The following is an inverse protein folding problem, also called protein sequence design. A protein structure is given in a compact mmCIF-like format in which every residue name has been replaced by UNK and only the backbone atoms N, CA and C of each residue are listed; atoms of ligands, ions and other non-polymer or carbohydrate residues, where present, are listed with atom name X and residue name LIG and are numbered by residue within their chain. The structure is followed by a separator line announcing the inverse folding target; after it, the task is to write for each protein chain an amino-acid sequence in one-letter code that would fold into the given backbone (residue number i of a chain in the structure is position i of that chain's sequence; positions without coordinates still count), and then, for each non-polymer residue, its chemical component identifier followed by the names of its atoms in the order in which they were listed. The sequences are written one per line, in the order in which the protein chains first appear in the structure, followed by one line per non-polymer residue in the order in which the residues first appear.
data_IF_233243040238
#
_entry.id   IF_233243040238
#
_cell.length_a   1.000
_cell.length_b   1.000
_cell.length_c   1.000
_cell.angle_alpha   90.00
_cell.angle_beta   90.00
_cell.angle_gamma   90.00
#
_symmetry.space_group_name_H-M   'P 1'
#
loop_
_entity.id
_entity.type
_entity.pdbx_description
1 polymer ?
#
# COMPACT_ATOMS: atom_id res chain seq x y z
N UNK A 1 -19.20 10.19 -13.15
CA UNK A 1 -17.81 10.02 -13.36
C UNK A 1 -17.49 9.61 -14.48
N UNK A 2 -16.87 9.44 -15.04
CA UNK A 2 -16.82 8.91 -16.21
C UNK A 2 -15.94 7.25 -16.08
N UNK A 3 -16.20 6.36 -17.18
CA UNK A 3 -15.64 4.68 -17.11
C UNK A 3 -14.31 5.01 -16.55
N UNK A 4 -13.31 5.73 -17.23
CA UNK A 4 -11.89 5.69 -17.45
C UNK A 4 -11.48 6.09 -16.08
N UNK A 5 -12.34 7.51 -15.58
CA UNK A 5 -11.83 7.93 -14.19
C UNK A 5 -12.00 6.90 -12.98
N UNK A 6 -13.52 6.27 -12.84
CA UNK A 6 -13.88 4.93 -12.16
C UNK A 6 -12.63 4.22 -11.96
N UNK A 7 -12.18 3.76 -13.36
CA UNK A 7 -11.17 2.54 -13.29
C UNK A 7 -10.24 3.19 -12.66
N UNK A 8 -9.76 3.92 -12.86
CA UNK A 8 -8.36 4.82 -12.43
C UNK A 8 -8.42 4.68 -10.93
N UNK A 9 -9.87 5.09 -9.68
CA UNK A 9 -9.86 5.24 -8.58
C UNK A 9 -9.76 3.70 -8.17
N UNK A 10 -10.57 3.01 -9.00
CA UNK A 10 -10.57 1.73 -8.56
C UNK A 10 -9.43 0.85 -8.87
N UNK A 11 -8.31 1.07 -9.57
CA UNK A 11 -6.93 0.43 -9.32
C UNK A 11 -6.32 1.11 -8.25
N UNK A 12 -6.48 2.42 -8.13
CA UNK A 12 -5.69 3.23 -7.54
C UNK A 12 -6.24 3.05 -5.61
N UNK A 13 -7.00 2.20 -5.37
CA UNK A 13 -7.77 1.16 -4.43
C UNK A 13 -7.04 0.18 -3.96
N UNK A 14 -7.35 -0.20 -5.28
CA UNK A 14 -5.96 -2.05 -4.98
C UNK A 14 -4.86 -1.86 -4.98
N UNK A 15 -4.54 -0.93 -5.45
CA UNK A 15 -2.79 -0.02 -5.11
C UNK A 15 -2.26 0.60 -3.41
N UNK A 16 -3.04 1.16 -3.11
CA UNK A 16 -3.26 0.93 -1.97
C UNK A 16 -3.45 0.47 -0.69
N UNK A 17 -4.34 -1.18 -0.77
CA UNK A 17 -4.64 -1.72 -0.29
C UNK A 17 -3.37 -3.01 -0.37
N UNK A 18 -2.73 -3.11 -1.46
CA UNK A 18 -1.48 -3.57 -1.84
C UNK A 18 -0.50 -3.22 -1.09
N UNK A 19 -0.53 -1.58 -1.20
CA UNK A 19 0.39 -1.72 -0.67
C UNK A 19 0.04 -1.64 0.87
N UNK A 20 -0.72 -1.50 1.89
CA UNK A 20 -0.66 -2.22 3.18
C UNK A 20 -0.18 -3.27 3.53
N UNK A 21 -0.55 -4.35 2.64
CA UNK A 21 -0.47 -5.77 2.37
C UNK A 21 1.38 -6.09 2.38
N UNK A 22 2.23 -5.46 1.92
CA UNK A 22 3.49 -5.06 1.35
C UNK A 22 4.32 -4.51 2.89
N UNK A 23 3.69 -4.15 3.17
CA UNK A 23 4.41 -2.82 4.37
C UNK A 23 4.07 -3.56 5.58
N UNK A 24 2.95 -4.05 5.63
CA UNK A 24 2.56 -5.20 6.73
C UNK A 24 3.61 -6.65 7.10
N UNK A 25 3.95 -7.33 5.72
CA UNK A 25 4.43 -8.07 5.56
C UNK A 25 6.21 -8.12 5.89
N UNK A 26 6.45 -6.36 5.51
CA UNK A 26 7.94 -5.92 6.14
C UNK A 26 7.60 -5.90 7.59
N UNK A 27 6.69 -5.35 7.81
CA UNK A 27 6.79 -5.12 9.53
C UNK A 27 7.09 -6.28 10.36
N UNK A 28 6.27 -7.24 9.91
CA UNK A 28 6.40 -9.27 10.64
C UNK A 28 7.89 -9.57 10.37
N UNK A 29 8.59 -9.35 9.05
CA UNK A 29 10.14 -9.71 9.10
C UNK A 29 10.68 -8.79 10.07
N UNK A 30 10.63 -7.55 10.67
CA UNK A 30 11.24 -6.43 11.07
C UNK A 30 10.93 -6.99 13.07
N UNK A 31 9.65 -7.79 12.89
CA UNK A 31 9.87 -8.23 14.73
C UNK A 31 9.98 -9.43 14.57
N UNK A 32 10.19 -10.35 13.53
CA UNK A 32 10.95 -11.52 14.05
C UNK A 32 12.25 -12.04 14.03
N UNK A 33 12.73 -10.02 13.74
CA UNK A 33 14.19 -10.30 14.14
C UNK A 33 14.25 -9.37 15.35
N UNK A 34 13.49 -8.85 15.51
CA UNK A 34 13.48 -7.93 16.98
C UNK A 34 13.82 -6.97 16.72
N UNK A 35 13.26 -6.23 15.62
CA UNK A 35 13.49 -4.76 15.19
C UNK A 35 12.38 -3.79 15.50
N UNK A 36 12.08 -4.14 16.57
CA UNK A 36 10.70 -3.18 17.23
C UNK A 36 10.29 -1.76 16.50
N UNK A 37 11.20 -0.81 16.80
CA UNK A 37 11.09 0.72 15.85
C UNK A 37 11.00 0.59 14.60
N UNK A 38 11.63 -0.50 14.06
CA UNK A 38 11.29 -0.44 11.95
C UNK A 38 9.78 -0.92 12.42
N UNK A 39 9.62 -2.40 12.97
CA UNK A 39 8.22 -2.55 12.88
C UNK A 39 7.11 -2.06 13.50
N UNK A 40 7.23 -1.23 14.02
CA UNK A 40 6.32 0.10 14.39
C UNK A 40 6.17 1.00 13.26
N UNK A 41 7.42 1.53 12.48
CA UNK A 41 7.34 2.43 11.45
C UNK A 41 6.09 1.99 10.62
N UNK A 42 7.01 0.64 9.96
CA UNK A 42 6.36 -0.28 8.91
C UNK A 42 4.79 -0.47 9.11
N UNK A 43 4.42 -0.55 10.18
CA UNK A 43 2.85 -0.98 10.31
C UNK A 43 2.05 0.27 10.46
N UNK A 44 2.86 1.56 10.89
CA UNK A 44 2.29 2.92 10.85
C UNK A 44 2.13 3.64 9.15
N UNK A 45 2.80 2.85 8.38
CA UNK A 45 2.91 3.07 7.18
C UNK A 45 1.90 2.38 5.99
N UNK A 46 1.62 0.99 6.95
CA UNK A 46 0.42 -0.10 5.96
C UNK A 46 -0.83 0.65 6.77
N UNK A 47 -1.01 1.55 8.16
CA UNK A 47 -2.03 1.99 8.70
C UNK A 47 -2.27 3.04 7.51
N UNK A 48 -1.50 3.86 7.32
CA UNK A 48 -1.71 5.24 6.89
C UNK A 48 -2.14 4.79 4.79
N UNK A 49 -1.85 3.51 4.78
CA UNK A 49 -2.65 3.57 3.04
C UNK A 49 -3.75 2.65 3.28
N UNK A 50 -4.22 2.36 4.27
CA UNK A 50 -5.84 1.92 4.33
C UNK A 50 -6.68 3.41 4.70
N UNK A 51 -6.04 4.46 5.23
CA UNK A 51 -6.58 5.37 5.35
C UNK A 51 -6.70 6.15 3.57
N UNK A 52 -5.51 6.01 2.62
CA UNK A 52 -5.76 6.60 1.39
C UNK A 52 -6.87 6.01 0.41
N UNK A 53 -6.62 4.46 1.14
CA UNK A 53 -7.73 4.05 0.19
C UNK A 53 -9.09 4.48 0.14
N UNK A 54 -9.29 4.26 1.75
CA UNK A 54 -10.50 4.90 2.62
C UNK A 54 -11.53 6.38 1.76
N UNK A 55 -10.34 6.95 1.76
CA UNK A 55 -10.29 8.41 1.01
C UNK A 55 -10.95 8.56 -0.60
N UNK A 56 -10.29 7.57 -1.06
CA UNK A 56 -10.54 7.27 -2.82
C UNK A 56 -11.92 6.53 -2.69
N UNK A 57 -12.64 5.53 -2.14
CA UNK A 57 -13.49 5.03 -1.68
C UNK A 57 -15.20 5.68 -1.33
N UNK A 58 -14.34 6.43 -0.61
CA UNK A 58 -15.64 7.93 -0.20
C UNK A 58 -15.61 8.79 -1.12
N UNK A 59 -14.90 9.23 -1.60
CA UNK A 59 -14.62 9.94 -2.89
C UNK A 59 -15.44 9.50 -4.09
N UNK A 60 -15.22 8.05 -4.49
CA UNK A 60 -16.18 7.88 -5.38
C UNK A 60 -17.56 7.44 -5.23
N UNK A 61 -18.05 6.60 -3.83
CA UNK A 61 -19.09 6.99 -3.45
C UNK A 61 -20.18 8.19 -3.71
N UNK A 62 -19.49 9.36 -2.70
CA UNK A 62 -19.65 10.71 -3.00
C UNK A 62 -20.12 10.93 -4.71
N UNK A 63 -19.79 10.51 -5.38
CA UNK A 63 -19.74 10.87 -7.09
C UNK A 63 -21.06 10.06 -7.41
N UNK A 64 -21.42 8.89 -6.62
CA UNK A 64 -22.57 8.26 -7.49
C UNK A 64 -21.88 6.77 -7.67
N UNK A 65 -20.82 6.79 -7.44
CA UNK A 65 -20.25 5.76 -8.43
C UNK A 65 -19.94 4.29 -7.72
N UNK A 66 -19.62 3.07 -8.09
CA UNK A 66 -19.53 2.30 -7.37
C UNK A 66 -18.05 1.62 -7.37
N UNK A 67 -17.46 1.94 -6.10
CA UNK A 67 -16.13 1.60 -6.14
C UNK A 67 -15.45 -0.27 -6.03
N UNK A 68 -15.16 -0.80 -6.75
CA UNK A 68 -14.50 -2.12 -6.75
C UNK A 68 -13.15 -1.87 -6.47
N UNK A 69 -12.61 -3.26 -5.73
CA UNK A 69 -11.47 -3.95 -5.43
C UNK A 69 -11.20 -4.46 -5.97
N UNK A 70 -10.16 -4.80 -6.79
CA UNK A 70 -9.74 -5.75 -7.73
C UNK A 70 -8.71 -6.24 -7.16
N UNK A 71 -8.22 -7.15 -7.56
CA UNK A 71 -7.19 -8.85 -7.28
C UNK A 71 -6.00 -7.80 -6.43
N UNK A 72 -5.71 -8.41 -4.89
CA UNK A 72 -4.81 -7.93 -4.30
C UNK A 72 -3.64 -9.31 -4.39
N UNK A 73 -2.15 -9.51 -4.62
CA UNK A 73 -2.02 -10.06 -4.68
C UNK A 73 -0.92 -10.41 -3.26
N UNK A 74 -0.54 -11.27 -2.88
CA UNK A 74 0.12 -11.76 -1.48
C UNK A 74 1.79 -11.23 -1.46
N UNK A 75 2.01 -10.12 -0.70
CA UNK A 75 3.08 -9.92 -0.86
C UNK A 75 4.68 -10.37 -0.99
N UNK A 76 5.26 -10.56 -1.86
CA UNK A 76 6.53 -10.78 -2.13
C UNK A 76 7.71 -10.51 -1.59
N UNK A 77 7.69 -10.58 -0.28
CA UNK A 77 8.71 -10.17 0.96
C UNK A 77 8.96 -11.71 1.25
N UNK A 78 10.93 -11.58 0.87
CA UNK A 78 11.59 -12.29 1.75
C UNK A 78 11.60 -13.05 3.16
N UNK A 79 11.42 -13.91 3.38
CA UNK A 79 12.17 -14.65 5.51
C UNK A 79 13.42 -14.29 5.51
N UNK A 80 14.09 -13.67 6.33
CA UNK A 80 15.45 -13.35 6.80
C UNK A 80 16.28 -12.65 6.34
N UNK A 81 14.99 -11.35 5.99
CA UNK A 81 15.89 -9.69 5.08
C UNK A 81 16.55 -9.68 6.31
N UNK A 82 17.54 -9.22 6.18
CA UNK A 82 18.52 -7.71 7.15
C UNK A 82 17.39 -6.70 7.59
N UNK A 83 18.24 -5.56 8.24
CA UNK A 83 17.58 -4.58 8.48
C UNK A 83 17.61 -3.85 7.66
N UNK A 84 18.68 -3.40 6.82
CA UNK A 84 18.86 -2.83 5.67
C UNK A 84 17.93 -3.36 4.41
N UNK A 85 18.07 -4.05 4.02
CA UNK A 85 17.11 -4.79 2.95
C UNK A 85 15.67 -4.56 2.91
N UNK A 86 15.17 -4.48 4.37
CA UNK A 86 14.07 -4.29 4.83
C UNK A 86 13.43 -2.85 4.27
N UNK A 87 14.38 -1.68 5.11
CA UNK A 87 14.64 -1.03 4.91
C UNK A 87 14.67 -0.22 3.37
N UNK A 88 15.25 -1.15 2.33
CA UNK A 88 15.41 -1.16 0.95
C UNK A 88 14.43 -1.29 0.24
N UNK A 89 13.81 -2.42 0.86
CA UNK A 89 12.72 -3.08 0.19
C UNK A 89 10.85 -1.74 0.31
N UNK A 90 11.21 -1.18 1.81
CA UNK A 90 10.60 -0.33 1.49
C UNK A 90 10.63 0.99 1.07
N UNK A 91 11.90 1.48 0.69
CA UNK A 91 11.78 2.47 0.03
C UNK A 91 11.93 2.46 -1.12
N UNK A 92 12.28 1.46 -1.88
CA UNK A 92 11.55 0.78 -3.56
C UNK A 92 10.11 1.49 -3.70
N UNK A 93 9.19 0.56 -3.00
CA UNK A 93 7.79 0.06 -2.45
C UNK A 93 6.97 2.03 -2.60
N UNK A 94 7.87 3.02 -1.74
CA UNK A 94 7.62 4.56 -2.04
C UNK A 94 7.94 4.97 -2.96
N UNK A 95 9.09 4.87 -3.68
CA UNK A 95 9.36 5.13 -5.10
C UNK A 95 8.55 5.20 -6.09
N UNK A 96 7.63 3.81 -5.75
CA UNK A 96 7.19 3.21 -7.07
C UNK A 96 5.58 4.07 -6.99
N UNK A 97 5.29 4.25 -5.70
CA UNK A 97 3.97 4.93 -5.33
C UNK A 97 3.96 6.23 -5.54
N UNK A 98 5.12 7.06 -5.41
CA UNK A 98 5.31 8.04 -5.78
C UNK A 98 5.54 8.32 -7.59
N UNK A 99 5.84 7.56 -8.65
CA UNK A 99 5.99 7.71 -9.82
C UNK A 99 4.76 7.27 -9.99
N UNK A 100 3.97 6.43 -9.67
CA UNK A 100 2.31 6.19 -10.02
C UNK A 100 1.37 7.51 -9.92
N UNK A 101 2.08 7.99 -8.54
CA UNK A 101 0.93 9.50 -8.36
C UNK A 101 1.57 10.53 -9.47
N UNK A 102 2.51 10.59 -9.72
CA UNK A 102 2.74 11.73 -10.84
C UNK A 102 2.54 11.00 -12.10
N UNK A 103 2.21 10.09 -12.79
CA UNK A 103 1.76 9.90 -13.64
C UNK A 103 0.01 9.97 -13.90
N UNK A 104 -0.56 10.23 -12.57
CA UNK A 104 -2.52 10.54 -12.29
C UNK A 104 -2.37 11.90 -12.62
#
# INVERSE_FOLDING_TARGET
MSDDILKAFNDQITLELTADMTYRQLAIEADAQDLSGMAAWLRHQADEEIVHANKFIDHTLDRGSHPRIGTIEAPEVEVGLSALEIFQAALAHEEKAVSYTHLT
#
